data_IF_237503298803
#
_entry.id   IF_237503298803
#
_cell.length_a   1.000
_cell.length_b   1.000
_cell.length_c   1.000
_cell.angle_alpha   90.00
_cell.angle_beta   90.00
_cell.angle_gamma   90.00
#
_symmetry.space_group_name_H-M   'P 1'
#
loop_
_entity.id
_entity.type
_entity.pdbx_description
1 polymer ?
#
# COMPACT_ATOMS: atom_id res chain seq x y z
N UNK A 1 3.26 15.59 7.05
CA UNK A 1 1.98 15.20 7.32
C UNK A 1 2.18 13.56 7.60
N UNK A 2 1.73 12.95 8.59
CA UNK A 2 2.27 11.70 8.43
C UNK A 2 0.98 10.91 8.45
N UNK A 3 0.90 10.26 6.96
CA UNK A 3 0.00 9.16 6.64
C UNK A 3 0.11 7.52 7.64
N UNK A 4 -0.85 7.15 8.03
CA UNK A 4 -0.81 5.63 8.19
C UNK A 4 -1.74 5.00 7.71
N UNK A 5 -0.97 3.50 7.70
CA UNK A 5 -2.21 2.55 7.79
C UNK A 5 -3.38 2.46 8.27
N UNK A 6 -4.35 2.48 6.49
CA UNK A 6 -5.70 2.44 7.50
C UNK A 6 -6.76 1.05 6.87
N UNK A 7 -6.43 0.65 5.85
CA UNK A 7 -7.05 -0.67 5.28
C UNK A 7 -5.89 -1.38 4.15
N UNK A 8 -5.99 -2.44 3.98
CA UNK A 8 -5.12 -3.30 2.93
C UNK A 8 -5.71 -4.07 2.34
N UNK A 9 -5.74 -4.00 0.93
CA UNK A 9 -6.99 -5.27 0.16
C UNK A 9 -5.80 -5.79 -0.85
N UNK A 10 -5.76 -7.46 -1.13
CA UNK A 10 -4.98 -7.67 -1.49
C UNK A 10 -5.58 -8.47 -2.86
N UNK A 11 -6.17 -8.10 -4.53
CA UNK A 11 -6.65 -8.54 -5.25
C UNK A 11 -5.78 -9.42 -5.89
N UNK A 12 -5.78 -10.76 -6.00
CA UNK A 12 -5.63 -12.00 -5.73
C UNK A 12 -6.09 -12.41 -7.17
N UNK A 13 -6.85 -12.15 -7.64
CA UNK A 13 -7.59 -12.40 -8.84
C UNK A 13 -6.97 -11.47 -10.18
N UNK A 14 -6.60 -10.50 -9.77
CA UNK A 14 -5.64 -9.23 -11.05
C UNK A 14 -4.08 -10.23 -11.43
N UNK A 15 -3.79 -9.99 -12.42
CA UNK A 15 -2.72 -10.41 -13.39
C UNK A 15 -1.76 -9.17 -13.82
N UNK A 16 -0.93 -8.75 -13.10
CA UNK A 16 -0.16 -9.26 -12.12
C UNK A 16 -1.12 -8.76 -10.22
N UNK A 17 -0.64 -9.53 -9.15
CA UNK A 17 -1.83 -9.98 -8.24
C UNK A 17 -1.28 -8.06 -8.00
N UNK A 18 -2.38 -7.54 -7.07
CA UNK A 18 -2.33 -6.13 -6.67
C UNK A 18 -2.67 -6.16 -5.53
N UNK A 19 -1.79 -4.88 -4.33
CA UNK A 19 -2.49 -4.63 -3.28
C UNK A 19 -2.12 -3.47 -3.20
N UNK A 20 -3.68 -3.07 -2.75
CA UNK A 20 -4.20 -1.72 -2.58
C UNK A 20 -4.26 -1.82 -1.28
N UNK A 21 -3.89 -0.52 -0.96
CA UNK A 21 -3.65 0.19 0.42
C UNK A 21 -4.72 1.63 0.48
N UNK A 22 -5.15 1.58 1.62
CA UNK A 22 -5.78 3.19 2.18
C UNK A 22 -4.72 3.66 3.13
N UNK A 23 -4.45 4.60 2.90
CA UNK A 23 -3.54 5.63 4.00
C UNK A 23 -4.39 6.79 4.55
N UNK A 24 -4.33 7.17 5.53
CA UNK A 24 -5.00 8.33 6.22
C UNK A 24 -4.65 9.49 7.03
N UNK A 25 -4.54 10.34 6.93
CA UNK A 25 -4.19 11.20 7.80
C UNK A 25 -4.66 11.71 8.70
N UNK A 26 -4.30 11.98 10.03
CA UNK A 26 -4.79 12.54 11.11
C UNK A 26 -6.03 13.72 11.24
N UNK A 27 -5.42 14.74 9.74
CA UNK A 27 -6.42 15.67 9.38
C UNK A 27 -7.78 14.92 8.50
N UNK A 28 -8.07 13.64 8.36
CA UNK A 28 -9.13 13.17 7.70
C UNK A 28 -9.01 13.07 5.85
N UNK A 29 -7.55 13.07 5.43
CA UNK A 29 -7.43 12.76 4.35
C UNK A 29 -7.30 12.01 4.00
N UNK A 30 -7.48 10.84 3.20
CA UNK A 30 -6.97 9.29 2.64
C UNK A 30 -6.51 9.45 1.08
N UNK A 31 -5.73 8.42 1.14
CA UNK A 31 -5.21 8.39 -0.18
C UNK A 31 -5.39 6.62 -0.44
N UNK A 32 -5.59 5.66 -1.77
CA UNK A 32 -5.50 4.84 -2.02
C UNK A 32 -4.23 4.67 -2.82
N UNK A 33 -2.98 3.88 -2.61
CA UNK A 33 -2.05 4.08 -3.31
C UNK A 33 -2.00 2.18 -3.62
N UNK A 34 -1.71 2.14 -4.91
CA UNK A 34 -1.31 0.39 -5.66
C UNK A 34 0.07 0.17 -5.40
N UNK A 35 0.57 -0.61 -4.39
CA UNK A 35 1.54 -1.37 -4.05
C UNK A 35 2.40 -2.19 -4.90
N UNK A 36 3.08 -2.32 -6.27
CA UNK A 36 3.50 -2.86 -6.72
C UNK A 36 3.94 -4.01 -6.01
N UNK A 37 3.36 -5.58 -5.81
CA UNK A 37 4.38 -6.85 -5.95
C UNK A 37 5.02 -7.52 -7.04
N UNK A 38 6.29 -7.46 -7.11
CA UNK A 38 6.71 -8.15 -7.72
C UNK A 38 6.59 -9.53 -7.59
N UNK A 39 6.66 -10.27 -9.14
CA UNK A 39 6.37 -11.99 -8.89
C UNK A 39 7.54 -12.62 -8.03
N UNK A 40 8.44 -11.84 -7.88
CA UNK A 40 9.31 -12.50 -6.60
C UNK A 40 8.63 -12.69 -5.17
N UNK A 41 7.83 -11.78 -4.75
CA UNK A 41 7.60 -11.77 -3.31
C UNK A 41 6.53 -12.02 -3.20
N UNK A 42 6.75 -12.86 -2.21
CA UNK A 42 5.13 -13.77 -1.19
C UNK A 42 4.32 -12.85 -0.66
N UNK A 43 3.25 -12.73 -1.56
CA UNK A 43 2.54 -11.72 -0.82
C UNK A 43 1.86 -12.70 0.67
N UNK A 44 1.82 -13.80 1.04
CA UNK A 44 1.68 -14.71 2.21
C UNK A 44 2.64 -14.54 3.28
N UNK A 45 4.00 -13.85 3.15
CA UNK A 45 4.83 -13.52 3.65
C UNK A 45 4.50 -12.05 4.09
N UNK A 46 4.50 -11.35 3.48
CA UNK A 46 4.14 -9.82 3.86
C UNK A 46 3.69 -9.23 4.66
N UNK A 47 4.07 -8.77 6.05
CA UNK A 47 4.10 -8.35 6.82
C UNK A 47 3.09 -6.47 6.77
N UNK A 48 2.29 -6.53 7.47
CA UNK A 48 1.39 -4.98 7.59
C UNK A 48 2.35 -4.04 7.49
N UNK A 49 3.52 -4.14 8.64
CA UNK A 49 4.79 -2.79 8.65
C UNK A 49 5.37 -2.91 7.30
N UNK A 50 5.54 -3.79 6.64
CA UNK A 50 6.52 -3.55 5.03
C UNK A 50 5.30 -3.52 4.04
N UNK A 51 4.33 -3.55 3.80
CA UNK A 51 2.92 -2.85 2.82
C UNK A 51 2.84 -1.25 3.58
N UNK A 52 2.77 -0.86 4.56
CA UNK A 52 2.78 0.38 5.02
C UNK A 52 4.21 1.06 4.71
N UNK A 53 5.32 0.41 4.94
CA UNK A 53 6.49 1.75 4.27
C UNK A 53 6.48 1.40 2.95
N UNK A 54 6.34 0.18 2.40
CA UNK A 54 6.26 0.55 0.92
C UNK A 54 5.05 1.20 0.17
N UNK A 55 3.53 1.45 0.68
CA UNK A 55 2.89 2.21 0.27
C UNK A 55 3.08 3.68 0.56
N UNK A 56 3.49 4.00 1.59
CA UNK A 56 4.49 5.14 1.95
C UNK A 56 5.30 5.88 0.96
N UNK A 57 6.20 4.86 0.27
CA UNK A 57 7.00 5.27 -0.26
C UNK A 57 6.74 5.36 -1.71
N UNK A 58 5.44 5.11 -2.32
CA UNK A 58 4.52 4.96 -3.10
C UNK A 58 3.62 6.08 -2.88
N UNK A 59 3.45 6.65 -2.10
CA UNK A 59 2.42 8.09 -1.68
C UNK A 59 3.40 9.11 -1.37
N UNK A 60 5.04 8.63 -1.26
CA UNK A 60 5.89 9.93 -1.90
C UNK A 60 6.24 10.69 -2.74
N UNK A 61 6.03 9.53 -3.67
CA UNK A 61 6.30 9.90 -5.69
C UNK A 61 5.23 10.52 -6.13
N UNK A 62 3.65 10.52 -5.29
CA UNK A 62 2.72 11.09 -6.07
C UNK A 62 2.68 12.41 -5.28
N UNK A 63 3.04 12.97 -4.19
CA UNK A 63 3.39 13.99 -3.70
C UNK A 63 4.47 14.94 -4.09
N UNK A 64 5.53 14.23 -5.10
CA UNK A 64 6.85 14.57 -5.32
C UNK A 64 6.94 15.67 -6.41
#
# INVERSE_FOLDING_TARGET
MSLRLQSVSIDRQAQPQRVLVALSSSKGESISVQVPIESAHDIDKLTLHEIEKLALGEAKKLFS
#
